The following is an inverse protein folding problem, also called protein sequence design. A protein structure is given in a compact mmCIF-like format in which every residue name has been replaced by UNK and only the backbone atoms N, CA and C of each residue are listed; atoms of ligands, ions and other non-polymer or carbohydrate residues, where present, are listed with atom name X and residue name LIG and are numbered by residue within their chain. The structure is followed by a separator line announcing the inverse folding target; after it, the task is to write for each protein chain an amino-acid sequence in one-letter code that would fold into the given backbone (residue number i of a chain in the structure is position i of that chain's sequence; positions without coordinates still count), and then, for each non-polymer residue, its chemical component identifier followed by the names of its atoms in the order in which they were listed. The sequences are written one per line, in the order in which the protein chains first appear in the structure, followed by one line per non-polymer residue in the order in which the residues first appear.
data_IF_654138203721
#
_entry.id   IF_654138203721
#
_cell.length_a   1.000
_cell.length_b   1.000
_cell.length_c   1.000
_cell.angle_alpha   90.00
_cell.angle_beta   90.00
_cell.angle_gamma   90.00
#
_symmetry.space_group_name_H-M   'P 1'
#
loop_
_entity.id
_entity.type
_entity.pdbx_description
1 polymer ?
#
# COMPACT_ATOMS: atom_id res chain seq x y z
N UNK A 1 6.71 -17.46 -10.93
CA UNK A 1 5.97 -17.59 -9.96
C UNK A 1 4.41 -17.33 -10.11
N UNK A 2 4.33 -16.12 -9.96
CA UNK A 2 2.63 -15.76 -10.12
C UNK A 2 1.88 -16.46 -11.25
N UNK A 3 2.68 -16.34 -12.92
CA UNK A 3 2.31 -17.19 -13.65
C UNK A 3 1.64 -18.56 -13.82
N UNK A 4 2.86 -18.70 -13.10
CA UNK A 4 2.36 -20.55 -13.00
C UNK A 4 1.36 -20.83 -11.58
N UNK A 5 1.05 -20.01 -11.02
CA UNK A 5 -0.13 -19.94 -9.73
C UNK A 5 -1.13 -19.07 -10.53
N UNK A 6 -1.36 -19.02 -11.75
CA UNK A 6 -2.24 -18.57 -12.62
C UNK A 6 -2.77 -16.68 -11.84
N UNK A 7 -1.90 -16.08 -11.09
CA UNK A 7 -2.35 -15.10 -10.40
C UNK A 7 -1.94 -13.72 -11.65
N UNK A 8 -1.40 -14.03 -12.50
CA UNK A 8 -0.13 -13.10 -13.36
C UNK A 8 -0.56 -13.43 -14.72
N UNK A 9 -1.36 -13.04 -15.62
CA UNK A 9 -1.31 -13.16 -16.66
C UNK A 9 -0.97 -11.56 -17.59
N UNK A 10 0.36 -12.45 -18.51
CA UNK A 10 0.65 -11.07 -19.49
C UNK A 10 -0.29 -11.08 -20.39
N UNK A 11 0.30 -10.23 -21.37
CA UNK A 11 -0.47 -9.47 -22.36
C UNK A 11 0.27 -10.80 -23.83
N UNK A 12 -0.50 -10.66 -25.49
CA UNK A 12 0.96 -11.62 -26.23
C UNK A 12 1.41 -10.21 -26.81
N UNK A 13 1.97 -9.43 -25.94
CA UNK A 13 3.52 -9.07 -25.36
C UNK A 13 4.31 -9.43 -24.83
N UNK A 14 3.70 -10.56 -23.95
CA UNK A 14 4.38 -10.34 -22.57
C UNK A 14 3.86 -10.07 -21.38
N UNK A 15 4.81 -9.49 -20.66
CA UNK A 15 4.65 -9.65 -19.06
C UNK A 15 4.58 -7.64 -18.83
N UNK A 16 5.37 -7.33 -19.76
CA UNK A 16 5.49 -5.82 -20.16
C UNK A 16 5.30 -4.68 -18.80
N UNK A 17 5.82 -5.65 -17.62
CA UNK A 17 6.26 -5.20 -16.19
C UNK A 17 6.88 -3.58 -15.84
N UNK A 18 7.52 -2.80 -17.28
CA UNK A 18 7.27 -1.47 -17.18
C UNK A 18 6.99 -0.29 -17.23
N UNK A 19 5.40 -0.97 -18.04
CA UNK A 19 4.14 -0.33 -17.97
C UNK A 19 3.89 -0.06 -17.02
N UNK A 20 3.22 1.10 -16.64
CA UNK A 20 1.98 1.97 -16.32
C UNK A 20 0.60 1.19 -15.98
N UNK A 21 0.10 0.99 -14.88
CA UNK A 21 -1.23 0.48 -14.75
C UNK A 21 -1.95 1.72 -15.00
N UNK A 22 -3.29 1.44 -15.26
CA UNK A 22 -4.56 2.24 -15.19
C UNK A 22 -5.13 1.40 -13.55
N UNK A 23 -6.41 2.07 -13.14
CA UNK A 23 -6.81 2.21 -12.50
C UNK A 23 -8.13 0.75 -12.20
N UNK A 24 -8.32 0.38 -13.40
CA UNK A 24 -9.49 -0.65 -13.77
C UNK A 24 -8.61 -2.12 -14.37
N UNK A 25 -7.44 -1.32 -14.25
CA UNK A 25 -6.34 -2.66 -15.17
C UNK A 25 -5.50 -3.04 -13.10
N UNK A 26 -5.81 -2.42 -12.27
CA UNK A 26 -4.84 -2.89 -10.86
C UNK A 26 -6.21 -3.49 -10.49
N UNK A 27 -7.78 -3.02 -10.36
CA UNK A 27 -8.89 -4.08 -9.64
C UNK A 27 -8.61 -5.54 -10.15
N UNK A 28 -8.81 -5.06 -11.31
CA UNK A 28 -8.40 -6.90 -12.66
C UNK A 28 -7.42 -7.58 -11.83
N UNK A 29 -6.46 -7.00 -11.72
CA UNK A 29 -5.25 -7.67 -11.23
C UNK A 29 -5.42 -8.87 -9.64
N UNK A 30 -6.24 -7.80 -8.67
CA UNK A 30 -6.81 -7.69 -7.27
C UNK A 30 -7.71 -9.10 -7.30
N UNK A 31 -8.90 -9.16 -8.53
CA UNK A 31 -10.08 -9.65 -8.58
C UNK A 31 -9.73 -11.07 -8.94
N UNK A 32 -8.51 -11.43 -10.03
CA UNK A 32 -7.96 -12.25 -10.23
C UNK A 32 -6.76 -13.04 -8.94
N UNK A 33 -5.92 -12.15 -8.33
CA UNK A 33 -5.56 -12.44 -7.63
C UNK A 33 -6.56 -13.39 -6.26
N UNK A 34 -7.92 -12.64 -6.08
CA UNK A 34 -8.47 -13.57 -5.24
C UNK A 34 -9.63 -14.99 -5.84
N UNK A 35 -8.99 -15.22 -7.16
CA UNK A 35 -9.75 -16.10 -7.77
C UNK A 35 -10.65 -15.91 -8.05
N UNK A 36 -11.56 -15.03 -8.20
CA UNK A 36 -12.95 -14.33 -8.19
C UNK A 36 -13.86 -13.75 -9.32
N UNK A 37 -12.38 -14.27 -10.74
CA UNK A 37 -12.63 -13.58 -11.60
C UNK A 37 -14.10 -14.17 -12.33
N UNK A 38 -14.04 -15.71 -12.44
CA UNK A 38 -15.59 -16.34 -13.20
C UNK A 38 -16.59 -15.73 -12.33
N UNK A 39 -16.26 -15.43 -11.13
CA UNK A 39 -17.83 -14.95 -10.28
C UNK A 39 -18.06 -13.55 -10.74
N UNK A 40 -17.27 -12.75 -10.38
CA UNK A 40 -17.66 -11.48 -11.16
C UNK A 40 -18.13 -10.85 -12.37
N UNK A 41 -17.41 -11.72 -13.44
CA UNK A 41 -18.12 -12.09 -15.00
C UNK A 41 -19.28 -12.51 -15.23
N UNK A 42 -19.51 -13.62 -13.98
CA UNK A 42 -20.96 -14.40 -14.03
C UNK A 42 -22.18 -13.21 -13.56
N UNK A 43 -22.19 -12.61 -12.28
CA UNK A 43 -23.04 -11.98 -11.56
C UNK A 43 -22.90 -10.44 -11.84
N UNK A 44 -21.69 -10.00 -12.62
CA UNK A 44 -21.93 -8.33 -13.00
C UNK A 44 -22.16 -7.26 -11.91
N UNK A 45 -21.57 -7.50 -10.78
CA UNK A 45 -22.41 -6.49 -9.79
C UNK A 45 -22.23 -5.36 -10.40
N UNK A 46 -23.43 -4.68 -9.53
CA UNK A 46 -23.51 -3.10 -9.90
C UNK A 46 -22.64 -1.95 -9.21
N UNK A 47 -22.60 -1.33 -9.94
CA UNK A 47 -21.45 0.09 -8.96
C UNK A 47 -22.28 1.37 -9.63
N UNK A 48 -21.64 2.80 -8.99
CA UNK A 48 -22.78 3.90 -9.26
C UNK A 48 -21.57 4.59 -10.69
N UNK A 49 -20.69 4.00 -11.24
CA UNK A 49 -19.67 4.51 -11.97
C UNK A 49 -19.74 4.70 -12.94
N UNK A 50 -20.18 5.95 -14.08
CA UNK A 50 -20.90 5.87 -15.35
C UNK A 50 -19.72 5.83 -15.93
N UNK A 51 -18.63 6.58 -15.80
CA UNK A 51 -17.22 6.27 -16.89
C UNK A 51 -16.30 4.94 -17.02
N UNK A 52 -17.53 3.99 -16.51
CA UNK A 52 -16.35 2.39 -16.72
C UNK A 52 -17.24 1.70 -18.04
N UNK A 53 -15.82 1.10 -19.04
CA UNK A 53 -16.67 0.42 -19.82
C UNK A 53 -16.90 -1.17 -19.48
N UNK A 54 -17.65 -1.76 -20.73
CA UNK A 54 -18.09 -2.75 -20.18
C UNK A 54 -17.43 -3.51 -19.83
N UNK A 55 -16.47 -4.35 -20.34
CA UNK A 55 -15.43 -5.22 -20.14
C UNK A 55 -14.74 -4.88 -18.72
N UNK A 56 -14.67 -3.95 -18.23
CA UNK A 56 -14.15 -3.74 -16.93
C UNK A 56 -15.27 -3.51 -15.64
N UNK A 57 -16.58 -3.15 -16.11
CA UNK A 57 -17.88 -3.29 -15.07
C UNK A 57 -17.62 -4.49 -14.16
N UNK A 58 -17.49 -5.88 -14.83
CA UNK A 58 -17.97 -6.68 -13.47
C UNK A 58 -16.39 -6.95 -12.46
N UNK A 59 -15.37 -6.23 -13.19
CA UNK A 59 -14.59 -6.37 -11.87
C UNK A 59 -14.31 -5.14 -10.70
N UNK A 60 -15.08 -3.94 -11.59
CA UNK A 60 -14.93 -2.66 -10.83
C UNK A 60 -15.81 -2.65 -10.13
N UNK A 61 -17.24 -4.03 -10.32
CA UNK A 61 -18.48 -3.61 -9.41
C UNK A 61 -18.04 -4.83 -8.27
N UNK A 62 -17.61 -5.71 -8.74
CA UNK A 62 -16.88 -6.55 -7.69
C UNK A 62 -15.76 -6.06 -6.57
N UNK A 63 -14.96 -5.10 -7.27
CA UNK A 63 -14.46 -4.26 -6.10
C UNK A 63 -14.91 -3.31 -5.26
N UNK A 64 -16.05 -2.82 -6.06
CA UNK A 64 -16.88 -1.92 -5.22
C UNK A 64 -17.68 -2.45 -4.12
N UNK A 65 -18.47 -3.42 -4.43
CA UNK A 65 -19.25 -4.22 -3.85
C UNK A 65 -18.70 -5.30 -2.28
N UNK A 66 -17.04 -5.35 -2.59
CA UNK A 66 -16.22 -6.18 -1.62
C UNK A 66 -15.30 -4.91 -0.97
N UNK A 67 -15.69 -3.71 -1.14
CA UNK A 67 -15.18 -2.15 -0.68
C UNK A 67 -13.72 -2.30 -0.80
N UNK A 68 -13.25 -2.79 -1.81
CA UNK A 68 -11.67 -2.90 -2.31
C UNK A 68 -11.34 -1.60 -2.67
N UNK A 69 -12.32 -0.67 -3.83
CA UNK A 69 -12.00 -0.18 -4.05
C UNK A 69 -13.04 1.16 -4.08
N UNK A 70 -12.91 2.46 -4.34
CA UNK A 70 -14.04 3.39 -4.16
C UNK A 70 -13.54 4.64 -5.43
N UNK A 71 -14.92 5.27 -5.89
CA UNK A 71 -14.75 6.20 -6.80
C UNK A 71 -13.67 7.41 -6.83
N UNK A 72 -13.43 7.68 -7.51
CA UNK A 72 -12.73 9.07 -7.75
C UNK A 72 -13.81 10.48 -7.43
N UNK A 73 -15.00 10.10 -7.56
CA UNK A 73 -16.26 10.80 -7.06
C UNK A 73 -17.43 9.82 -6.82
N UNK A 74 -18.15 10.23 -6.32
CA UNK A 74 -19.66 9.49 -6.40
C UNK A 74 -20.04 8.61 -7.62
N UNK A 75 -19.67 9.35 -8.82
CA UNK A 75 -20.72 8.90 -10.04
C UNK A 75 -19.35 8.49 -10.89
N UNK A 76 -17.90 8.94 -10.15
CA UNK A 76 -16.64 8.16 -11.56
C UNK A 76 -15.75 7.22 -10.70
N UNK A 77 -15.18 6.34 -11.32
CA UNK A 77 -14.16 5.37 -11.16
C UNK A 77 -12.69 6.18 -11.48
N UNK A 78 -12.32 6.63 -12.25
CA UNK A 78 -11.79 7.53 -12.91
C UNK A 78 -10.93 6.27 -14.08
N UNK A 79 -12.06 5.39 -14.65
CA UNK A 79 -11.52 4.93 -15.88
C UNK A 79 -10.20 5.37 -16.47
N UNK A 80 -9.37 4.33 -17.16
CA UNK A 80 -8.58 5.09 -17.83
C UNK A 80 -6.94 6.15 -17.36
N UNK A 81 -7.30 6.69 -16.21
CA UNK A 81 -6.45 7.01 -15.26
C UNK A 81 -5.35 6.17 -14.73
N UNK A 82 -4.09 6.53 -14.74
CA UNK A 82 -3.06 5.88 -13.89
C UNK A 82 -3.45 5.12 -12.68
N UNK A 83 -3.51 4.21 -12.11
CA UNK A 83 -3.26 3.89 -10.73
C UNK A 83 -1.50 4.74 -10.02
N UNK A 84 -2.01 5.11 -9.07
CA UNK A 84 -0.74 5.45 -8.19
C UNK A 84 -0.48 4.56 -7.17
N UNK A 85 1.21 4.32 -6.71
CA UNK A 85 1.21 3.46 -5.66
C UNK A 85 0.53 3.53 -4.28
N UNK A 86 0.00 4.69 -3.74
CA UNK A 86 -1.02 4.95 -3.16
C UNK A 86 -2.13 4.66 -2.54
N UNK A 87 -3.01 4.26 -4.29
CA UNK A 87 -4.32 3.98 -4.71
C UNK A 87 -4.00 2.48 -4.80
N UNK A 88 -2.94 2.29 -5.38
CA UNK A 88 -2.52 0.38 -5.02
C UNK A 88 -2.54 -0.30 -3.96
N UNK A 89 -1.60 0.11 -2.92
CA UNK A 89 -1.55 -0.27 -1.73
C UNK A 89 -2.42 0.17 -0.82
N UNK A 90 -3.66 1.48 -1.19
CA UNK A 90 -5.39 1.17 -0.56
C UNK A 90 -6.15 0.15 -0.96
N UNK A 91 -5.74 -0.14 -2.12
CA UNK A 91 -6.81 -1.90 -2.61
C UNK A 91 -6.50 -2.66 -2.02
N UNK A 92 -4.85 -3.19 -1.63
CA UNK A 92 -3.96 -4.36 -1.21
C UNK A 92 -4.45 -4.31 0.48
N UNK A 93 -4.50 -2.90 1.43
CA UNK A 93 -4.80 -2.89 2.29
C UNK A 93 -6.34 -3.49 2.69
N UNK A 94 -7.35 -3.00 1.98
CA UNK A 94 -8.46 -2.88 2.23
C UNK A 94 -8.51 -4.90 1.82
N UNK A 95 -7.89 -5.34 0.77
CA UNK A 95 -7.97 -6.75 0.61
C UNK A 95 -7.90 -7.54 2.08
N UNK A 96 -6.72 -6.88 2.90
CA UNK A 96 -6.12 -7.10 3.92
C UNK A 96 -7.17 -6.89 5.11
N UNK A 97 -8.26 -6.65 5.28
CA UNK A 97 -9.27 -5.84 6.10
C UNK A 97 -8.79 -4.92 6.90
N UNK A 98 -8.10 -3.94 6.58
CA UNK A 98 -7.53 -2.79 6.85
C UNK A 98 -8.70 -1.96 6.65
N UNK A 99 -8.84 -0.94 7.41
CA UNK A 99 -10.02 0.38 7.36
C UNK A 99 -9.29 1.72 6.94
N UNK A 100 -9.92 2.42 5.92
CA UNK A 100 -9.35 3.63 5.50
C UNK A 100 -9.88 4.43 6.85
N UNK A 101 -9.19 5.83 7.34
CA UNK A 101 -9.68 6.29 8.12
C UNK A 101 -9.30 5.74 9.41
N UNK A 102 -9.00 4.53 10.04
CA UNK A 102 -9.63 3.84 11.15
C UNK A 102 -7.54 3.66 11.56
N UNK A 103 -7.17 2.61 10.33
CA UNK A 103 -6.05 2.07 10.35
C UNK A 103 -4.94 2.78 9.36
N UNK A 104 -5.20 3.40 8.54
CA UNK A 104 -4.69 4.25 7.38
C UNK A 104 -5.16 5.24 6.77
N UNK A 105 -4.31 6.44 6.71
CA UNK A 105 -4.94 7.37 5.38
C UNK A 105 -4.39 6.89 4.26
N UNK A 106 -5.26 6.93 3.10
CA UNK A 106 -5.18 6.60 1.58
C UNK A 106 -3.80 7.37 1.33
N UNK A 107 -3.46 8.82 1.29
CA UNK A 107 -2.02 9.28 0.73
C UNK A 107 -1.06 8.77 1.97
N UNK A 108 -1.34 7.89 2.97
CA UNK A 108 -0.10 7.24 3.82
C UNK A 108 -0.28 5.87 3.62
N UNK A 109 -1.04 5.31 2.97
CA UNK A 109 -1.10 3.55 2.74
C UNK A 109 0.47 3.41 2.73
N UNK A 110 1.18 3.65 2.15
CA UNK A 110 2.33 3.14 1.89
C UNK A 110 3.30 3.05 3.24
N UNK A 111 2.77 4.01 4.71
CA UNK A 111 3.31 3.58 5.79
C UNK A 111 3.08 2.54 6.57
N UNK A 112 1.67 2.26 6.17
CA UNK A 112 1.26 0.80 7.02
C UNK A 112 2.00 -0.63 5.83
N UNK A 113 2.02 0.07 4.41
CA UNK A 113 2.28 -1.20 3.59
C UNK A 113 3.68 -1.78 4.15
N UNK A 114 4.61 -0.95 4.59
CA UNK A 114 5.86 -0.95 4.96
C UNK A 114 6.11 -1.88 6.07
N UNK A 115 5.46 -1.57 7.26
CA UNK A 115 5.18 -1.96 8.50
C UNK A 115 4.99 -3.89 8.37
N UNK A 116 3.90 -4.02 7.45
CA UNK A 116 3.38 -5.41 6.97
C UNK A 116 4.80 -6.15 6.20
N UNK A 117 5.53 -5.46 5.75
CA UNK A 117 6.94 -5.97 4.71
C UNK A 117 6.43 -5.58 3.09
N UNK A 118 5.34 -5.03 2.80
CA UNK A 118 4.84 -4.91 1.56
C UNK A 118 6.00 -4.18 0.94
N UNK A 119 6.54 -4.79 -0.03
CA UNK A 119 7.37 -3.26 -1.18
C UNK A 119 6.74 -2.08 -1.48
N UNK A 120 7.33 -1.19 -1.06
CA UNK A 120 7.50 0.48 -1.28
C UNK A 120 8.19 1.04 -2.19
N UNK A 121 7.44 1.45 -3.34
CA UNK A 121 8.58 2.37 -4.46
C UNK A 121 9.26 3.75 -3.71
N UNK A 122 10.78 3.59 -3.88
CA UNK A 122 11.45 5.39 -3.35
C UNK A 122 10.42 5.94 -3.72
N UNK A 123 10.15 7.37 -3.22
CA UNK A 123 10.16 8.59 -3.30
C UNK A 123 10.70 8.98 -4.16
N UNK A 124 10.07 9.67 -5.36
CA UNK A 124 10.65 10.30 -6.58
C UNK A 124 11.14 9.12 -7.96
N UNK A 125 10.97 7.41 -7.85
CA UNK A 125 10.75 6.87 -8.80
C UNK A 125 10.25 6.52 -10.12
N UNK A 126 9.35 7.50 -9.91
CA UNK A 126 8.59 7.63 -11.25
C UNK A 126 6.94 7.10 -11.21
N UNK A 127 6.34 7.02 -12.62
CA UNK A 127 5.23 5.74 -12.52
C UNK A 127 5.12 4.63 -12.02
N UNK A 128 3.62 4.63 -11.85
CA UNK A 128 4.23 3.40 -10.41
C UNK A 128 3.49 2.44 -11.63
N UNK A 129 4.61 1.25 -11.58
CA UNK A 129 4.27 0.28 -13.24
C UNK A 129 3.83 -1.57 -12.59
N UNK A 130 3.43 -2.12 -13.54
CA UNK A 130 3.00 -3.30 -13.66
C UNK A 130 3.78 -4.43 -12.80
N UNK A 131 5.28 -4.21 -12.69
CA UNK A 131 6.56 -4.96 -12.32
C UNK A 131 6.00 -4.27 -10.19
N UNK A 132 5.90 -3.20 -10.28
CA UNK A 132 5.95 -3.12 -9.06
C UNK A 132 5.07 -3.45 -8.22
N UNK A 133 3.55 -3.46 -9.23
CA UNK A 133 2.31 -4.25 -8.77
C UNK A 133 2.40 -5.90 -8.13
N UNK A 134 3.30 -6.31 -9.18
CA UNK A 134 3.69 -7.90 -9.35
C UNK A 134 4.53 -8.35 -7.98
N UNK A 135 5.49 -7.00 -7.80
CA UNK A 135 6.18 -7.64 -6.50
C UNK A 135 5.56 -6.91 -5.09
N UNK A 136 4.33 -6.40 -5.00
CA UNK A 136 3.47 -6.44 -3.85
C UNK A 136 2.72 -7.49 -3.99
N UNK A 137 1.89 -7.80 -4.72
CA UNK A 137 1.55 -9.28 -4.89
C UNK A 137 2.17 -10.12 -4.73
N UNK A 138 3.23 -10.73 -5.15
CA UNK A 138 4.12 -11.71 -4.51
C UNK A 138 4.41 -11.40 -3.17
N UNK A 139 4.62 -10.65 -2.15
CA UNK A 139 4.80 -10.02 -1.34
C UNK A 139 3.54 -10.51 -0.11
N UNK A 140 2.18 -9.85 -0.50
CA UNK A 140 1.03 -10.30 -0.15
C UNK A 140 1.00 -11.40 0.14
N UNK A 141 1.09 -12.53 -0.85
CA UNK A 141 0.92 -14.25 -0.50
C UNK A 141 1.31 -14.36 0.87
N UNK A 142 2.15 -14.07 1.04
CA UNK A 142 2.77 -14.03 2.99
C UNK A 142 2.21 -13.84 3.89
N UNK A 143 1.23 -12.41 3.27
CA UNK A 143 0.43 -11.32 4.18
C UNK A 143 -0.42 -11.89 5.16
N UNK A 144 -0.55 -11.45 6.59
CA UNK A 144 -2.00 -12.10 7.32
C UNK A 144 -2.72 -11.19 6.81
N UNK A 145 -4.15 -11.57 7.25
CA UNK A 145 -4.81 -10.31 7.16
C UNK A 145 -4.28 -9.29 8.74
N UNK A 146 -5.32 -8.86 8.71
CA UNK A 146 -5.60 -8.12 9.99
C UNK A 146 -6.03 -8.68 11.23
N UNK A 147 -6.88 -8.99 11.20
CA UNK A 147 -7.24 -10.38 12.04
C UNK A 147 -6.74 -11.57 12.30
N UNK A 148 -5.29 -11.21 12.26
CA UNK A 148 -4.31 -12.44 11.98
C UNK A 148 -4.94 -13.96 11.47
N UNK A 149 -3.90 -14.57 11.79
CA UNK A 149 -4.36 -16.69 11.60
C UNK A 149 -3.32 -16.01 10.29
N UNK A 150 -4.25 -16.65 9.20
CA UNK A 150 -4.00 -17.08 7.69
C UNK A 150 -3.25 -16.15 7.05
N UNK A 151 -2.15 -16.73 6.16
CA UNK A 151 -2.14 -15.68 5.55
C UNK A 151 -2.83 -15.74 4.42
N UNK A 152 -2.97 -14.83 2.90
CA UNK A 152 -3.28 -14.84 1.74
C UNK A 152 -3.20 -16.01 1.00
N UNK A 153 -2.20 -16.28 0.86
CA UNK A 153 -1.70 -17.43 -0.05
C UNK A 153 -2.10 -18.61 1.01
N UNK A 154 -2.75 -19.09 2.09
CA UNK A 154 -3.11 -19.89 2.79
C UNK A 154 -4.72 -20.21 2.23
N UNK A 155 -5.18 -19.02 2.48
CA UNK A 155 -7.17 -18.97 2.22
C UNK A 155 -6.59 -18.43 0.72
N UNK A 156 -6.12 -18.41 -0.07
CA UNK A 156 -6.63 -18.61 -1.76
C UNK A 156 -6.26 -20.53 -2.01
N UNK A 157 -5.44 -20.88 -1.01
CA UNK A 157 -5.23 -22.94 -1.37
C UNK A 157 -6.52 -22.91 -0.70
N UNK A 158 -7.09 -22.97 0.34
CA UNK A 158 -8.06 -23.73 0.93
C UNK A 158 -9.63 -22.87 0.09
N UNK A 159 -10.05 -21.73 -0.64
CA UNK A 159 -10.52 -21.25 -1.44
C UNK A 159 -10.55 -22.21 -3.04
N UNK A 160 -9.29 -23.06 -2.95
CA UNK A 160 -8.83 -23.46 -4.84
C UNK A 160 -8.47 -22.99 -5.54
N UNK A 161 -8.06 -21.75 -5.43
CA UNK A 161 -7.57 -20.58 -6.24
C UNK A 161 -6.29 -20.99 -6.85
N UNK A 162 -5.47 -22.03 -6.25
CA UNK A 162 -3.96 -22.68 -6.49
C UNK A 162 -3.78 -23.93 -5.38
N UNK A 163 -3.29 -24.54 -5.81
CA UNK A 163 -2.46 -25.59 -5.11
C UNK A 163 -1.66 -25.64 -3.94
N UNK A 164 -1.42 -25.89 -2.98
CA UNK A 164 -0.26 -26.21 -2.13
C UNK A 164 1.26 -26.80 -2.82
N UNK A 165 1.11 -27.43 -3.44
CA UNK A 165 1.94 -27.82 -4.26
C UNK A 165 2.55 -26.72 -5.63
N UNK A 166 2.23 -26.38 -6.64
CA UNK A 166 2.63 -25.35 -7.01
C UNK A 166 2.33 -23.81 -6.29
N UNK A 167 2.19 -23.24 -4.92
CA UNK A 167 2.81 -22.74 -4.07
C UNK A 167 3.96 -22.91 -3.50
N UNK A 168 4.48 -23.92 -3.46
CA UNK A 168 5.90 -24.44 -3.47
C UNK A 168 6.99 -24.53 -4.26
N UNK A 169 6.38 -24.59 -5.38
CA UNK A 169 6.90 -24.95 -6.54
C UNK A 169 7.33 -23.60 -7.11
N UNK A 170 6.42 -22.29 -6.86
CA UNK A 170 6.53 -21.09 -7.09
C UNK A 170 7.52 -20.28 -6.08
N UNK A 171 7.70 -20.82 -4.93
CA UNK A 171 8.48 -20.47 -3.85
C UNK A 171 10.41 -20.63 -4.15
N UNK A 172 10.02 -22.14 -5.64
CA UNK A 172 11.30 -22.87 -5.37
C UNK A 172 11.67 -23.83 -4.38
N UNK A 173 11.08 -24.27 -3.87
CA UNK A 173 11.33 -25.24 -2.77
C UNK A 173 11.14 -26.66 -3.02
N UNK A 174 11.69 -27.33 -3.25
CA UNK A 174 12.08 -28.52 -4.16
C UNK A 174 10.72 -29.52 -3.44
N UNK A 175 10.00 -30.07 -4.49
CA UNK A 175 9.81 -31.48 -3.36
C UNK A 175 9.54 -32.70 -2.97
N UNK A 176 11.22 -32.97 -2.68
CA UNK A 176 11.81 -33.36 -1.67
C UNK A 176 11.88 -33.40 -0.35
N UNK A 177 11.64 -31.80 0.12
CA UNK A 177 11.37 -31.70 1.23
C UNK A 177 9.91 -31.35 2.22
N UNK A 178 9.43 -32.37 1.64
CA UNK A 178 7.88 -32.46 2.09
C UNK A 178 8.31 -31.88 4.31
N UNK A 179 8.93 -33.01 4.82
CA UNK A 179 8.89 -33.38 6.14
C UNK A 179 9.18 -31.59 6.95
N UNK A 180 10.43 -31.09 6.49
CA UNK A 180 10.74 -29.92 7.29
C UNK A 180 10.26 -28.61 7.37
N UNK A 181 8.91 -28.45 6.87
CA UNK A 181 7.92 -27.43 6.71
C UNK A 181 7.03 -27.76 6.99
N UNK A 182 6.63 -28.64 7.46
CA UNK A 182 5.25 -29.12 8.24
C UNK A 182 5.20 -28.20 9.73
N UNK A 183 5.86 -27.59 10.07
CA UNK A 183 5.90 -27.14 11.68
C UNK A 183 5.06 -25.33 11.16
N UNK A 184 5.16 -25.19 10.19
CA UNK A 184 5.03 -23.36 9.60
C UNK A 184 3.30 -23.75 9.37
N UNK A 185 2.54 -24.87 9.03
CA UNK A 185 1.42 -25.06 8.93
C UNK A 185 0.66 -25.74 10.30
N UNK A 186 1.04 -25.69 11.31
CA UNK A 186 0.29 -26.21 12.63
C UNK A 186 -0.01 -24.70 13.08
N UNK A 187 -1.20 -24.78 12.98
CA UNK A 187 -1.79 -23.70 14.21
C UNK A 187 -0.58 -23.84 15.70
N UNK A 188 -0.53 -22.83 15.48
CA UNK A 188 -0.09 -22.83 16.99
C UNK A 188 0.14 -23.45 18.23
N UNK A 189 0.64 -24.40 18.96
CA UNK A 189 0.32 -24.91 20.07
C UNK A 189 -0.51 -23.64 21.12
N UNK A 190 -1.74 -23.61 21.44
CA UNK A 190 -1.57 -22.40 22.50
C UNK A 190 -0.63 -22.00 23.33
N UNK A 191 -0.24 -20.97 22.84
CA UNK A 191 0.96 -20.11 24.10
C UNK A 191 0.34 -21.20 25.44
N UNK A 192 1.82 -21.49 25.99
CA UNK A 192 1.68 -21.96 27.69
C UNK A 192 1.83 -20.52 28.10
N UNK A 193 0.94 -20.12 29.16
CA UNK A 193 0.95 -19.51 30.04
C UNK A 193 2.43 -18.97 30.14
N UNK A 194 3.02 -17.62 30.35
CA UNK A 194 4.18 -16.98 30.58
C UNK A 194 4.16 -17.38 32.15
N UNK A 195 4.88 -17.71 32.66
CA UNK A 195 5.84 -18.15 33.96
C UNK A 195 5.30 -16.33 34.68
N UNK A 196 4.71 -16.24 35.05
CA UNK A 196 4.33 -14.68 36.05
C UNK A 196 5.95 -13.79 36.20
N UNK A 197 5.82 -13.10 35.50
CA UNK A 197 6.87 -11.63 35.31
C UNK A 197 7.44 -11.76 36.87
N UNK A 198 8.30 -12.18 37.10
CA UNK A 198 9.03 -11.71 38.36
C UNK A 198 9.24 -10.14 38.75
N UNK A 199 8.77 -9.80 39.73
CA UNK A 199 8.61 -7.74 40.16
C UNK A 199 9.45 -7.65 39.73
N UNK A 200 9.36 -6.98 38.91
CA UNK A 200 10.76 -5.48 38.53
C UNK A 200 11.07 -4.54 40.15
N UNK A 201 12.69 -4.92 39.74
CA UNK A 201 12.98 -3.90 41.14
C UNK A 201 12.58 -2.19 40.45
N UNK A 202 12.24 -1.85 41.35
CA UNK A 202 11.23 -0.46 41.88
C UNK A 202 12.82 0.33 40.59
N UNK A 203 11.42 1.40 39.69
CA UNK A 203 12.39 2.45 38.85
C UNK A 203 13.13 3.51 39.31
N UNK A 204 14.33 2.98 39.19
CA UNK A 204 15.20 4.30 39.86
C UNK A 204 14.91 5.98 39.44
N UNK A 205 14.07 7.00 40.33
CA UNK A 205 13.45 7.62 39.45
C UNK A 205 14.48 8.21 38.30
N UNK A 206 14.05 8.78 37.46
CA UNK A 206 14.40 9.38 36.27
C UNK A 206 15.22 10.28 36.15
N UNK A 207 16.60 11.18 36.10
CA UNK A 207 17.02 12.87 36.44
C UNK A 207 15.52 13.08 35.13
N UNK A 208 15.61 14.61 35.75
CA UNK A 208 14.11 15.30 34.93
C UNK A 208 15.09 15.51 33.67
N UNK A 209 14.27 15.77 32.58
CA UNK A 209 14.29 15.63 31.41
C UNK A 209 14.66 17.35 30.85
N UNK A 210 15.58 17.48 30.62
CA UNK A 210 16.55 18.72 29.54
C UNK A 210 14.87 18.85 28.77
N UNK A 211 14.69 20.82 29.01
CA UNK A 211 13.70 21.12 28.00
C UNK A 211 14.02 21.07 26.79
N UNK A 212 13.10 20.32 26.09
CA UNK A 212 13.64 20.35 24.81
C UNK A 212 13.53 21.65 23.69
N UNK A 213 14.71 21.94 23.29
CA UNK A 213 14.96 23.33 22.38
C UNK A 213 13.37 23.27 21.71
N UNK A 214 12.52 24.32 21.92
CA UNK A 214 11.61 24.76 21.31
C UNK A 214 11.59 24.85 19.42
N UNK A 215 11.37 24.42 18.45
CA UNK A 215 10.97 24.44 17.46
C UNK A 215 11.26 25.95 16.83
N UNK A 216 12.31 26.77 16.72
CA UNK A 216 12.04 28.03 15.95
C UNK A 216 11.04 27.81 14.60
N UNK A 217 10.26 27.85 14.88
CA UNK A 217 9.74 28.02 13.25
C UNK A 217 9.15 29.47 13.30
N UNK A 218 9.93 29.88 12.50
CA UNK A 218 9.17 31.66 12.36
C UNK A 218 8.81 31.84 10.73
N UNK A 219 7.58 32.64 11.14
CA UNK A 219 6.68 32.57 10.41
C UNK A 219 7.01 33.41 9.40
N UNK A 220 6.83 32.50 8.06
CA UNK A 220 7.37 33.61 6.63
C UNK A 220 6.07 34.50 6.36
N UNK A 221 6.50 35.68 6.75
CA UNK A 221 5.00 36.98 6.45
C UNK A 221 5.36 37.34 4.52
N UNK A 222 4.12 37.57 3.91
CA UNK A 222 3.67 37.63 2.63
C UNK A 222 2.61 39.04 2.33
N UNK A 223 2.95 40.15 2.10
CA UNK A 223 2.18 40.92 1.97
C UNK A 223 1.82 41.52 0.54
N UNK A 224 0.79 41.45 -0.40
CA UNK A 224 0.81 42.40 -1.48
C UNK A 224 1.19 43.66 -1.59
N UNK A 225 1.70 44.38 -0.09
CA UNK A 225 2.68 45.61 -0.53
C UNK A 225 4.10 45.37 -0.06
N UNK A 226 3.99 44.12 0.03
CA UNK A 226 5.96 43.96 0.02
C UNK A 226 6.74 43.80 -0.98
N UNK A 227 7.68 44.46 -0.55
CA UNK A 227 8.71 44.55 -2.01
C UNK A 227 9.31 43.61 -2.40
N UNK A 228 10.00 43.08 -3.64
CA UNK A 228 11.18 42.48 -4.27
C UNK A 228 11.87 41.83 -3.28
N UNK A 229 12.28 42.33 -2.47
CA UNK A 229 14.06 42.46 -1.96
C UNK A 229 13.52 42.14 -0.24
N UNK A 230 12.33 41.42 0.11
CA UNK A 230 11.84 41.15 1.17
C UNK A 230 12.44 40.04 1.66
N UNK A 231 12.77 39.69 3.24
CA UNK A 231 13.07 38.53 3.70
C UNK A 231 12.51 37.79 4.57
N UNK A 232 11.26 37.57 4.07
CA UNK A 232 9.89 37.16 5.13
C UNK A 232 9.66 37.49 6.31
N UNK A 233 10.15 38.19 6.70
CA UNK A 233 9.86 38.75 8.26
C UNK A 233 8.56 39.67 8.36
N UNK A 234 7.97 39.79 9.35
CA UNK A 234 6.90 40.52 9.63
C UNK A 234 7.19 42.07 9.12
N UNK A 235 8.50 42.73 8.92
CA UNK A 235 9.06 44.04 8.58
C UNK A 235 9.38 44.40 7.67
N UNK A 236 9.78 43.29 6.75
CA UNK A 236 10.36 43.17 5.68
C UNK A 236 9.47 41.71 4.61
N UNK A 237 7.96 41.65 4.58
CA UNK A 237 7.56 40.40 3.92
C UNK A 237 7.78 40.35 2.61
N UNK A 238 7.95 38.93 1.84
CA UNK A 238 7.79 38.85 0.53
C UNK A 238 6.45 39.61 0.01
N UNK A 239 6.97 40.02 -1.26
CA UNK A 239 5.67 40.62 -2.16
C UNK A 239 5.14 39.45 -2.90
N UNK A 240 5.09 38.86 -3.06
CA UNK A 240 4.33 37.58 -3.75
C UNK A 240 5.06 36.27 -2.98
N UNK A 241 3.91 34.76 -3.88
CA UNK A 241 3.96 33.67 -3.04
C UNK A 241 5.26 33.10 -4.07
N UNK A 242 6.13 33.90 -5.27
CA UNK A 242 7.11 33.42 -6.15
C UNK A 242 8.19 33.74 -5.53
N UNK A 243 8.03 34.73 -4.66
CA UNK A 243 10.03 34.96 -3.87
C UNK A 243 9.66 34.53 -3.15
N UNK A 244 8.82 34.01 -1.87
CA UNK A 244 8.58 32.33 -0.73
C UNK A 244 9.30 31.41 -1.72
N UNK A 245 8.66 31.10 -2.66
CA UNK A 245 9.16 29.79 -3.06
C UNK A 245 10.81 30.24 -3.68
N UNK A 246 11.15 31.09 -4.42
CA UNK A 246 12.66 30.71 -5.01
C UNK A 246 13.57 31.21 -3.40
N UNK A 247 12.98 31.68 -2.41
CA UNK A 247 13.78 31.96 -1.21
C UNK A 247 13.83 30.63 -0.46
N UNK A 248 13.23 29.47 -0.61
CA UNK A 248 12.65 28.50 -0.09
C UNK A 248 13.37 27.64 -0.75
N UNK A 249 13.97 27.74 -1.98
CA UNK A 249 14.35 27.06 -3.13
C UNK A 249 15.76 27.05 -3.00
N UNK A 250 16.26 28.61 -2.56
CA UNK A 250 17.64 28.40 -2.50
C UNK A 250 18.18 28.41 -0.79
N UNK A 251 17.15 28.53 0.17
CA UNK A 251 17.84 27.76 1.31
C UNK A 251 17.49 26.38 1.84
N UNK A 252 17.27 25.70 0.83
CA UNK A 252 16.89 24.48 0.83
C UNK A 252 17.88 23.24 1.06
N UNK A 253 19.50 24.10 1.06
CA UNK A 253 20.84 23.16 0.30
C UNK A 253 21.53 23.20 1.41
N UNK A 254 21.02 23.70 2.57
CA UNK A 254 22.17 23.84 3.58
C UNK A 254 21.44 22.58 5.20
N UNK A 255 21.92 21.19 5.19
CA UNK A 255 21.66 20.52 6.15
C UNK A 255 20.87 19.64 5.89
N UNK A 256 20.97 18.61 5.25
CA UNK A 256 20.82 16.72 5.64
C UNK A 256 22.20 16.26 6.25
N UNK A 257 22.59 16.35 7.54
CA UNK A 257 23.53 15.69 8.21
C UNK A 257 23.42 14.12 7.79
N UNK A 258 24.84 13.75 7.57
CA UNK A 258 25.46 12.29 7.11
C UNK A 258 24.86 10.94 8.51
#
# INVERSE_FOLDING_TARGET
ALKTLGLFQGTNKGFELEKTLTREQAITLIVRLLGAEAEAKEKNPEHPFTDVLAWASPYVGYGYQNALVKGVSETLFGYGKLVTEAQFLTMVLRLLQYEDDTDFTWNKSAELAEKLGLPVVPANSGEYTRGNAVDVIWALLETKFKSGGKTLAQTLIEKGVFTEKAYREALGEDSSNIGAILPILRPDPDPKPDPDPKPDPDPKPDPDPDPDPEPTEQPVYVSPSGGSDGDGSKDAPFGSLEAVRDYLRENRSTELPT
#
